data_IF_140091061240
#
_entry.id   IF_140091061240
#
_cell.length_a   1.000
_cell.length_b   1.000
_cell.length_c   1.000
_cell.angle_alpha   90.00
_cell.angle_beta   90.00
_cell.angle_gamma   90.00
#
_symmetry.space_group_name_H-M   'P 1'
#
loop_
_entity.id
_entity.type
_entity.pdbx_description
1 polymer ?
#
# COMPACT_ATOMS: atom_id res chain seq x y z
N UNK A 1 -9.33 -8.34 9.32
CA UNK A 1 -8.31 -7.19 9.78
C UNK A 1 -7.16 -8.59 10.02
N UNK A 2 -6.02 -8.01 9.97
CA UNK A 2 -4.69 -9.04 10.37
C UNK A 2 -4.55 -8.91 11.64
N UNK A 3 -3.90 -9.81 12.50
CA UNK A 3 -3.18 -9.86 13.71
C UNK A 3 -1.32 -10.57 13.74
N UNK A 4 -0.73 -9.06 13.74
CA UNK A 4 -0.99 -7.81 13.10
C UNK A 4 -1.49 -7.66 12.23
N UNK A 5 -2.00 -6.26 12.13
CA UNK A 5 -2.77 -5.15 11.40
C UNK A 5 -1.04 -5.55 10.00
N UNK A 6 -1.64 -5.51 9.09
CA UNK A 6 -0.87 -5.50 8.32
C UNK A 6 -1.06 -3.97 6.89
N UNK A 7 -0.07 -3.34 6.91
CA UNK A 7 -0.10 -2.14 6.01
C UNK A 7 0.92 -2.65 4.70
N UNK A 8 0.15 -1.82 3.86
CA UNK A 8 1.05 -1.88 2.22
C UNK A 8 1.21 -0.20 2.27
N UNK A 9 2.81 -0.06 2.28
CA UNK A 9 2.89 1.60 1.86
C UNK A 9 3.76 1.50 0.02
N UNK A 10 3.22 2.09 -0.38
CA UNK A 10 3.88 2.30 -1.32
C UNK A 10 3.88 3.71 -1.85
N UNK A 11 5.18 3.72 -2.47
CA UNK A 11 5.99 5.18 -2.52
C UNK A 11 7.09 4.33 -4.01
N UNK A 12 7.64 5.57 -4.62
CA UNK A 12 8.96 5.19 -5.78
C UNK A 12 9.91 5.76 -5.14
N UNK A 13 10.62 6.77 -3.80
CA UNK A 13 11.48 6.70 -3.26
C UNK A 13 11.70 6.07 -2.14
N UNK A 14 12.93 4.84 -2.34
CA UNK A 14 13.48 3.91 -1.82
C UNK A 14 13.28 4.42 0.13
N UNK A 15 14.02 5.58 0.05
CA UNK A 15 14.71 5.83 1.58
C UNK A 15 12.83 6.45 2.07
N UNK A 16 11.72 6.77 1.62
CA UNK A 16 10.68 6.58 2.22
C UNK A 16 9.86 5.66 3.01
N UNK A 17 9.94 4.90 1.88
CA UNK A 17 9.72 3.50 2.05
C UNK A 17 10.62 2.87 3.18
N UNK A 18 11.62 2.97 3.57
CA UNK A 18 12.44 2.03 4.45
C UNK A 18 12.11 2.99 5.49
N UNK A 19 12.34 4.24 5.55
CA UNK A 19 11.57 4.67 6.77
C UNK A 19 10.31 5.07 7.51
N UNK A 20 9.02 4.76 6.76
CA UNK A 20 8.30 4.28 7.03
C UNK A 20 8.28 2.38 7.54
N UNK A 21 8.45 2.20 6.51
CA UNK A 21 8.56 0.41 7.04
C UNK A 21 9.01 -0.06 8.45
N UNK A 22 10.44 0.70 8.88
CA UNK A 22 11.23 0.98 10.21
C UNK A 22 10.24 1.44 11.28
N UNK A 23 9.60 2.20 10.89
CA UNK A 23 8.88 3.24 11.88
C UNK A 23 7.19 2.02 12.55
N UNK A 24 6.73 1.54 11.05
CA UNK A 24 5.49 0.70 11.28
C UNK A 24 6.11 -0.35 12.07
N UNK A 25 6.66 -1.05 11.96
CA UNK A 25 7.29 -2.39 11.75
C UNK A 25 8.04 -2.07 13.63
N UNK A 26 8.41 -1.23 14.04
CA UNK A 26 8.75 -0.85 15.42
C UNK A 26 7.37 -0.53 16.28
N UNK A 27 6.16 -0.31 15.19
CA UNK A 27 5.20 -0.26 16.44
C UNK A 27 4.09 -1.29 16.95
N UNK A 28 4.58 -2.66 15.65
CA UNK A 28 4.24 -3.97 15.86
C UNK A 28 3.16 -4.26 14.79
N UNK A 29 3.52 -3.56 13.71
CA UNK A 29 2.41 -4.08 12.41
C UNK A 29 3.61 -4.50 11.28
N UNK A 30 2.53 -5.41 10.98
CA UNK A 30 3.07 -5.91 9.33
C UNK A 30 3.15 -5.54 8.26
N UNK A 31 4.47 -5.16 7.52
CA UNK A 31 4.59 -4.32 6.92
C UNK A 31 4.70 -4.52 5.26
N UNK A 32 4.20 -4.56 4.23
CA UNK A 32 4.65 -4.80 2.78
C UNK A 32 4.77 -3.89 2.01
N UNK A 33 5.44 -3.38 0.94
CA UNK A 33 5.68 -2.36 0.17
C UNK A 33 5.63 -2.34 -1.58
N UNK A 34 5.29 -1.61 -2.19
CA UNK A 34 5.55 -1.44 -3.36
C UNK A 34 5.63 -0.02 -3.97
N UNK A 35 6.66 -0.34 -5.47
CA UNK A 35 7.35 1.18 -5.55
C UNK A 35 6.45 1.54 -6.93
N UNK A 36 5.23 1.13 -7.32
CA UNK A 36 4.54 2.13 -8.01
C UNK A 36 3.01 1.39 -7.91
N UNK A 37 1.77 2.22 -8.42
CA UNK A 37 0.24 1.73 -8.90
C UNK A 37 -0.01 0.42 -9.22
N UNK A 38 1.00 -0.31 -10.41
CA UNK A 38 1.17 -1.14 -10.44
C UNK A 38 1.12 -2.39 -9.74
N UNK A 39 2.45 -2.19 -9.19
CA UNK A 39 2.85 -3.17 -7.85
C UNK A 39 1.20 -2.88 -7.17
N UNK A 40 1.46 -2.07 -6.82
CA UNK A 40 -0.04 -1.40 -5.32
C UNK A 40 -1.34 -2.47 -5.33
N UNK A 41 -1.69 -2.29 -7.11
CA UNK A 41 -2.86 -3.54 -7.57
C UNK A 41 -2.78 -4.63 -7.39
N UNK A 42 -1.49 -5.21 -7.61
CA UNK A 42 -1.33 -6.54 -7.98
C UNK A 42 -0.97 -7.55 -6.65
N UNK A 43 -0.33 -6.38 -5.37
CA UNK A 43 -0.16 -6.98 -3.96
C UNK A 43 -1.42 -6.65 -3.38
N UNK A 44 -2.23 -5.43 -3.49
CA UNK A 44 -3.44 -5.60 -2.58
C UNK A 44 -4.58 -6.61 -2.82
N UNK A 45 -4.31 -7.05 -4.44
CA UNK A 45 -5.46 -8.29 -4.81
C UNK A 45 -4.84 -9.81 -3.53
N UNK A 46 -3.42 -10.00 -3.53
CA UNK A 46 -2.85 -10.77 -3.16
C UNK A 46 -2.63 -10.89 -1.42
N UNK A 47 -2.48 -9.89 -0.91
CA UNK A 47 -2.21 -9.99 0.44
C UNK A 47 -3.27 -9.00 1.11
N UNK A 48 -4.38 -8.64 0.64
CA UNK A 48 -5.44 -8.29 1.10
C UNK A 48 -5.51 -6.98 2.70
N UNK A 49 -4.43 -6.27 2.23
CA UNK A 49 -3.66 -5.25 3.21
C UNK A 49 -5.35 -4.51 3.71
N UNK A 50 -4.81 -4.35 5.67
CA UNK A 50 -5.64 -3.50 6.27
C UNK A 50 -5.89 -2.14 5.83
N UNK A 51 -4.75 -1.60 5.49
CA UNK A 51 -4.64 -0.10 5.43
C UNK A 51 -3.30 -0.11 4.30
N UNK A 52 -3.28 0.96 3.66
CA UNK A 52 -2.98 1.36 2.23
C UNK A 52 -2.07 2.79 2.47
N UNK A 53 -0.96 3.11 2.77
CA UNK A 53 0.00 4.41 2.82
C UNK A 53 0.72 4.71 1.57
N UNK A 54 -0.23 5.85 0.33
CA UNK A 54 0.38 5.77 -0.91
C UNK A 54 0.56 6.95 -1.03
N UNK A 55 2.10 6.97 -1.64
CA UNK A 55 2.10 8.57 -2.47
C UNK A 55 1.11 8.63 -3.79
N UNK A 56 1.51 10.31 -4.01
CA UNK A 56 0.72 10.90 -4.63
C UNK A 56 1.29 10.94 -6.18
N UNK A 57 2.41 11.40 -5.97
CA UNK A 57 3.51 11.44 -7.27
C UNK A 57 4.08 10.68 -7.83
N UNK A 58 3.46 9.51 -8.30
CA UNK A 58 4.42 8.37 -9.07
C UNK A 58 4.48 8.26 -10.16
N UNK A 59 5.93 7.63 -11.09
CA UNK A 59 5.78 7.20 -12.40
C UNK A 59 4.99 6.21 -12.89
N UNK A 60 4.21 5.86 -14.09
CA UNK A 60 3.54 5.03 -14.74
C UNK A 60 2.30 5.14 -14.31
N UNK A 61 1.97 4.67 -12.96
CA UNK A 61 0.39 5.10 -12.65
C UNK A 61 0.17 5.91 -11.26
N UNK A 62 -0.16 7.36 -11.22
CA UNK A 62 0.16 7.89 -10.00
C UNK A 62 -1.05 7.56 -9.21
N UNK A 63 -0.94 7.54 -7.43
CA UNK A 63 -2.02 7.42 -6.52
C UNK A 63 -2.96 7.74 -6.66
N UNK A 64 -3.48 8.79 -7.72
CA UNK A 64 -4.93 8.88 -7.95
C UNK A 64 -5.69 8.04 -8.53
N UNK A 65 -4.96 7.27 -9.98
CA UNK A 65 -5.62 6.62 -10.21
C UNK A 65 -5.43 5.89 -9.74
N UNK A 66 -3.90 5.16 -8.85
CA UNK A 66 -4.68 3.88 -8.15
C UNK A 66 -5.85 3.81 -7.01
N UNK A 67 -5.81 4.52 -6.09
CA UNK A 67 -6.76 4.86 -5.70
C UNK A 67 -8.49 4.28 -6.18
N UNK A 68 -8.62 4.86 -7.47
CA UNK A 68 -9.61 4.90 -7.92
C UNK A 68 -9.66 3.38 -8.65
N UNK A 69 -8.67 2.74 -9.01
CA UNK A 69 -8.73 1.17 -9.49
C UNK A 69 -8.96 0.42 -8.06
N UNK A 70 -8.61 0.93 -7.51
CA UNK A 70 -8.53 0.25 -5.86
C UNK A 70 -10.10 -0.09 -5.56
N UNK A 71 -10.71 1.39 -5.25
CA UNK A 71 -11.96 1.80 -4.87
C UNK A 71 -12.99 1.22 -5.84
N UNK A 72 -12.73 1.15 -7.00
CA UNK A 72 -13.70 0.88 -8.04
C UNK A 72 -13.86 -0.93 -8.03
N UNK A 73 -12.65 -1.44 -7.56
CA UNK A 73 -12.71 -2.98 -7.20
C UNK A 73 -13.49 -3.61 -6.20
N UNK A 74 -14.94 -3.71 -7.11
CA UNK A 74 -16.11 -4.57 -6.10
C UNK A 74 -15.33 -5.92 -5.32
N UNK A 75 -14.71 -6.73 -5.40
CA UNK A 75 -13.94 -7.68 -5.12
C UNK A 75 -12.70 -7.54 -3.77
N UNK A 76 -12.58 -6.28 -3.70
CA UNK A 76 -11.71 -5.74 -2.96
C UNK A 76 -13.08 -5.21 -1.46
N UNK A 77 -12.50 -5.68 -0.45
CA UNK A 77 -13.08 -4.94 0.88
C UNK A 77 -12.43 -3.43 0.89
N UNK A 78 -13.35 -3.30 1.57
CA UNK A 78 -12.94 -1.71 2.30
C UNK A 78 -11.80 -1.25 2.79
N UNK A 79 -10.49 -1.36 1.95
CA UNK A 79 -9.35 -0.80 2.91
C UNK A 79 -9.29 1.01 3.01
N UNK A 80 -9.04 1.16 3.94
CA UNK A 80 -8.96 2.82 4.16
C UNK A 80 -8.03 3.23 3.37
#
# INVERSE_FOLDING_TARGET
>A
MHEPPLILVVDDVPDNVDILQMRLESQGYEVTTAADGLEALAKTRKVLPDLILLDVMMPRLDGIETVKRLKGDAALPFIP
#
